data_IF_575398057459
#
_entry.id   IF_575398057459
#
_cell.length_a   1.000
_cell.length_b   1.000
_cell.length_c   1.000
_cell.angle_alpha   90.00
_cell.angle_beta   90.00
_cell.angle_gamma   90.00
#
_symmetry.space_group_name_H-M   'P 1'
#
loop_
_entity.id
_entity.type
_entity.pdbx_description
1 polymer ?
#
# COMPACT_ATOMS: atom_id res chain seq x y z
N UNK A 1 -5.72 -60.44 14.19
CA UNK A 1 -6.33 -59.28 13.79
C UNK A 1 -5.31 -58.16 12.91
N UNK A 2 -5.76 -58.00 11.69
CA UNK A 2 -5.14 -56.83 10.21
C UNK A 2 -6.24 -56.62 10.40
N UNK A 3 -5.57 -54.93 9.93
CA UNK A 3 -6.58 -53.82 9.80
C UNK A 3 -6.24 -53.48 8.10
N UNK A 4 -7.08 -53.18 7.07
CA UNK A 4 -7.09 -52.47 6.32
C UNK A 4 -8.47 -53.11 4.94
N UNK A 5 -8.35 -52.15 4.56
CA UNK A 5 -9.36 -50.45 4.31
C UNK A 5 -10.47 -50.35 3.40
N UNK A 6 -10.79 -48.96 3.45
CA UNK A 6 -11.45 -48.19 2.15
C UNK A 6 -12.96 -48.06 1.85
N UNK A 7 -13.20 -46.66 1.14
CA UNK A 7 -14.01 -46.45 0.65
C UNK A 7 -15.32 -46.42 1.13
N UNK A 8 -15.84 -45.12 1.07
CA UNK A 8 -16.66 -43.90 0.33
C UNK A 8 -18.27 -44.47 -0.67
N UNK A 9 -19.04 -43.64 -0.03
CA UNK A 9 -20.27 -43.23 -1.50
C UNK A 9 -21.53 -44.47 -0.57
N UNK A 10 -23.04 -43.40 -0.74
CA UNK A 10 -24.14 -43.21 -0.43
C UNK A 10 -24.86 -44.36 -0.81
N UNK A 11 -25.95 -44.46 -0.11
CA UNK A 11 -27.47 -44.68 -1.03
C UNK A 11 -28.60 -43.91 0.00
N UNK A 12 -28.98 -42.95 -0.48
CA UNK A 12 -30.51 -42.51 0.06
C UNK A 12 -31.30 -43.64 0.34
N UNK A 13 -31.80 -43.17 2.23
CA UNK A 13 -33.27 -43.94 2.01
C UNK A 13 -34.20 -42.96 1.91
N UNK A 14 -34.84 -43.10 1.38
CA UNK A 14 -36.17 -42.08 1.33
C UNK A 14 -37.33 -42.44 2.31
N UNK A 15 -37.10 -41.02 3.08
CA UNK A 15 -38.04 -41.35 4.00
C UNK A 15 -40.22 -41.01 3.08
N UNK A 16 -40.56 -41.35 2.47
CA UNK A 16 -41.85 -41.81 2.22
C UNK A 16 -42.50 -41.24 3.19
N UNK A 17 -42.52 -39.90 3.68
CA UNK A 17 -43.98 -39.83 4.54
C UNK A 17 -45.32 -39.43 3.39
N UNK A 18 -45.90 -40.45 3.92
CA UNK A 18 -47.82 -40.46 3.15
C UNK A 18 -48.27 -39.47 4.08
N UNK A 19 -48.90 -38.23 3.12
CA UNK A 19 -49.25 -37.68 3.60
C UNK A 19 -50.85 -37.24 2.60
N UNK A 20 -51.53 -38.40 2.41
CA UNK A 20 -53.49 -37.88 2.18
C UNK A 20 -53.81 -37.25 3.05
N UNK A 21 -53.84 -36.00 2.57
CA UNK A 21 -55.01 -35.02 2.97
C UNK A 21 -55.63 -33.87 2.33
N UNK A 22 -57.09 -34.17 1.27
CA UNK A 22 -57.17 -33.70 0.35
C UNK A 22 -58.02 -32.71 1.15
N UNK A 23 -57.12 -31.32 1.17
CA UNK A 23 -57.76 -30.52 1.76
C UNK A 23 -56.75 -29.33 1.89
N UNK A 24 -57.21 -28.11 1.72
CA UNK A 24 -56.57 -26.69 0.39
C UNK A 24 -55.50 -26.23 1.58
N UNK A 25 -55.35 -26.78 2.71
CA UNK A 25 -53.88 -26.41 3.87
C UNK A 25 -53.00 -27.11 3.53
N UNK A 26 -52.83 -28.10 2.66
CA UNK A 26 -51.44 -28.28 2.59
C UNK A 26 -50.46 -27.35 1.43
N UNK A 27 -51.51 -26.70 0.51
CA UNK A 27 -50.77 -25.74 -0.18
C UNK A 27 -50.22 -24.82 0.58
N UNK A 28 -51.51 -24.20 1.66
CA UNK A 28 -51.11 -22.88 2.56
C UNK A 28 -49.72 -22.87 3.63
N UNK A 29 -49.50 -24.38 3.80
CA UNK A 29 -48.41 -24.73 5.15
C UNK A 29 -47.24 -24.39 4.06
N UNK A 30 -46.82 -24.71 2.54
CA UNK A 30 -46.06 -24.80 1.66
C UNK A 30 -45.34 -22.99 1.30
N UNK A 31 -46.44 -22.56 1.28
CA UNK A 31 -46.67 -20.83 0.77
C UNK A 31 -46.13 -20.54 2.29
N UNK A 32 -46.57 -20.76 3.22
CA UNK A 32 -46.23 -19.98 4.79
C UNK A 32 -44.77 -19.82 4.79
N UNK A 33 -44.48 -21.82 4.51
CA UNK A 33 -42.88 -21.85 4.62
C UNK A 33 -42.07 -21.24 3.78
N UNK A 34 -42.73 -21.04 2.61
CA UNK A 34 -41.40 -19.89 1.58
C UNK A 34 -41.58 -18.65 1.90
N UNK A 35 -42.82 -17.97 2.35
CA UNK A 35 -42.73 -16.44 2.67
C UNK A 35 -41.98 -16.75 4.29
N UNK A 36 -41.88 -17.07 5.03
CA UNK A 36 -41.19 -17.61 6.19
C UNK A 36 -39.35 -17.13 5.98
N UNK A 37 -39.14 -17.53 4.85
CA UNK A 37 -37.95 -18.28 4.26
C UNK A 37 -37.69 -16.74 3.51
N UNK A 38 -38.53 -16.29 2.42
CA UNK A 38 -38.14 -15.39 1.90
C UNK A 38 -38.01 -14.03 2.96
N UNK A 39 -38.87 -14.15 4.09
CA UNK A 39 -38.30 -12.95 5.11
C UNK A 39 -37.28 -13.07 5.55
N UNK A 40 -36.48 -14.20 5.91
CA UNK A 40 -35.26 -14.47 6.41
C UNK A 40 -34.20 -14.17 5.34
N UNK A 41 -34.42 -14.13 4.54
CA UNK A 41 -33.08 -14.15 3.20
C UNK A 41 -33.73 -12.68 2.97
N UNK A 42 -34.83 -12.01 2.95
CA UNK A 42 -34.42 -10.77 2.93
C UNK A 42 -34.05 -9.82 4.22
N UNK A 43 -34.45 -10.00 5.00
CA UNK A 43 -33.38 -10.08 6.42
C UNK A 43 -31.98 -10.06 6.85
N UNK A 44 -31.61 -10.88 6.31
CA UNK A 44 -30.20 -11.11 6.26
C UNK A 44 -29.27 -10.23 4.96
N UNK A 45 -29.79 -9.87 3.82
CA UNK A 45 -29.56 -9.09 3.01
C UNK A 45 -29.62 -7.55 3.07
N UNK A 46 -29.92 -6.72 4.57
CA UNK A 46 -29.63 -5.62 5.14
C UNK A 46 -28.08 -5.59 5.38
N UNK A 47 -27.45 -6.41 4.79
CA UNK A 47 -25.41 -5.89 4.84
C UNK A 47 -25.57 -4.95 4.43
N UNK A 48 -25.69 -3.49 4.94
CA UNK A 48 -25.26 -1.79 4.81
C UNK A 48 -24.29 -2.36 3.30
N UNK A 49 -25.04 -1.96 2.66
CA UNK A 49 -24.44 -1.12 1.37
C UNK A 49 -24.30 -0.07 1.60
N UNK A 50 -22.98 0.79 1.50
CA UNK A 50 -22.52 1.92 2.49
C UNK A 50 -23.23 2.79 1.31
N UNK A 51 -24.44 3.92 1.11
CA UNK A 51 -24.77 4.53 -0.07
C UNK A 51 -23.52 5.14 -0.35
N UNK A 52 -23.03 4.90 -1.88
CA UNK A 52 -22.06 6.04 -2.24
C UNK A 52 -23.18 7.16 -2.70
N UNK A 53 -22.21 8.23 -1.17
CA UNK A 53 -22.75 9.38 -1.18
C UNK A 53 -22.31 10.14 -2.67
N UNK A 54 -22.88 10.48 -3.48
CA UNK A 54 -22.62 10.98 -5.16
C UNK A 54 -22.58 12.68 -4.68
N UNK A 55 -21.28 13.36 -4.31
CA UNK A 55 -21.56 14.33 -4.78
C UNK A 55 -21.33 15.26 -5.80
N UNK A 56 -22.33 15.94 -6.44
CA UNK A 56 -22.95 16.31 -7.68
C UNK A 56 -22.67 18.06 -7.70
N UNK A 57 -21.31 18.43 -8.07
CA UNK A 57 -20.96 19.79 -8.46
C UNK A 57 -20.82 20.54 -9.39
N UNK A 58 -21.94 21.99 -9.23
CA UNK A 58 -22.04 22.61 -10.25
C UNK A 58 -21.00 23.58 -10.46
N UNK A 59 -20.52 24.34 -11.80
CA UNK A 59 -20.19 25.27 -11.93
C UNK A 59 -20.76 26.47 -11.47
N UNK A 60 -20.18 27.51 -10.74
CA UNK A 60 -20.57 28.85 -10.64
C UNK A 60 -20.63 29.84 -11.09
N UNK A 61 -21.29 30.75 -11.48
CA UNK A 61 -21.31 31.86 -12.29
C UNK A 61 -21.04 33.17 -12.19
N UNK A 62 -20.93 33.22 -10.58
CA UNK A 62 -20.54 34.11 -9.75
C UNK A 62 -19.31 34.73 -9.74
N UNK A 63 -18.00 35.98 -9.68
CA UNK A 63 -17.31 36.07 -9.06
C UNK A 63 -16.80 36.01 -7.89
N UNK A 64 -15.64 35.84 -7.67
CA UNK A 64 -15.04 35.14 -6.38
C UNK A 64 -13.48 36.29 -6.19
N UNK A 65 -13.94 36.86 -5.03
CA UNK A 65 -12.78 37.87 -4.80
C UNK A 65 -11.76 37.18 -3.91
N UNK A 66 -9.91 37.46 -3.62
CA UNK A 66 -9.73 37.33 -2.36
C UNK A 66 -8.47 37.96 -2.82
N UNK A 67 -8.17 39.05 -1.47
CA UNK A 67 -7.38 39.94 -1.17
C UNK A 67 -7.99 40.83 -2.26
N UNK A 68 -9.34 41.24 -2.33
CA UNK A 68 -10.46 42.60 -3.29
C UNK A 68 -9.35 42.20 -4.72
N UNK A 69 -8.81 41.21 -5.32
CA UNK A 69 -8.60 40.94 -6.51
C UNK A 69 -9.66 39.34 -7.11
N UNK A 70 -10.38 39.63 -7.87
CA UNK A 70 -11.00 38.27 -8.87
C UNK A 70 -9.95 37.42 -8.87
N UNK A 71 -10.54 36.33 -8.30
CA UNK A 71 -9.71 35.16 -8.47
C UNK A 71 -10.11 34.30 -10.04
N UNK A 72 -9.26 34.34 -10.75
CA UNK A 72 -9.25 33.22 -12.03
C UNK A 72 -9.00 32.29 -11.78
N UNK A 73 -9.21 30.98 -12.14
CA UNK A 73 -8.96 29.92 -11.94
C UNK A 73 -9.07 29.16 -13.78
N UNK A 74 -8.02 29.26 -14.63
CA UNK A 74 -8.13 28.85 -15.63
C UNK A 74 -7.89 27.22 -15.88
N UNK A 75 -7.24 26.59 -15.28
CA UNK A 75 -7.07 25.58 -15.33
C UNK A 75 -8.15 24.27 -14.58
N UNK A 76 -8.99 24.93 -13.47
CA UNK A 76 -9.96 24.32 -12.81
C UNK A 76 -11.29 25.19 -12.49
N UNK A 77 -12.07 25.29 -12.62
CA UNK A 77 -13.45 26.04 -12.65
C UNK A 77 -13.62 25.92 -10.88
N UNK A 78 -14.16 26.73 -10.79
CA UNK A 78 -14.85 27.05 -9.33
C UNK A 78 -16.38 26.28 -9.44
N UNK A 79 -16.40 25.75 -8.43
CA UNK A 79 -17.79 24.63 -7.97
C UNK A 79 -19.00 25.27 -6.93
N UNK A 80 -19.95 24.43 -7.34
CA UNK A 80 -21.01 24.61 -6.31
C UNK A 80 -21.33 23.63 -5.66
N UNK A 81 -21.44 23.27 -4.46
CA UNK A 81 -22.09 21.77 -3.67
C UNK A 81 -22.98 21.87 -2.92
N UNK A 82 -24.53 22.29 -2.88
CA UNK A 82 -25.56 22.34 -1.87
C UNK A 82 -25.32 24.03 -1.37
N UNK A 83 -24.67 24.95 -2.35
CA UNK A 83 -24.77 26.51 -1.53
C UNK A 83 -23.45 26.67 -1.33
N UNK A 84 -22.47 25.59 -1.20
CA UNK A 84 -21.03 25.71 -0.82
C UNK A 84 -20.90 26.14 -2.06
N UNK A 85 -19.61 27.05 -1.95
CA UNK A 85 -18.47 27.62 -2.93
C UNK A 85 -16.93 26.78 -2.68
N UNK A 86 -16.66 25.28 -3.83
CA UNK A 86 -15.42 24.78 -3.46
C UNK A 86 -14.56 25.79 -4.65
N UNK A 87 -13.40 26.04 -4.44
CA UNK A 87 -12.04 26.02 -5.04
C UNK A 87 -10.49 25.43 -5.54
N UNK A 88 -10.56 25.79 -6.64
CA UNK A 88 -9.15 24.75 -6.55
C UNK A 88 -8.61 25.40 -5.28
N UNK A 89 -7.45 24.40 -4.62
CA UNK A 89 -6.84 24.48 -3.85
C UNK A 89 -5.48 25.46 -3.77
N UNK A 90 -4.80 24.71 -5.38
CA UNK A 90 -3.93 25.69 -5.67
C UNK A 90 -4.15 27.12 -6.20
N UNK A 91 -5.48 27.50 -6.98
CA UNK A 91 -5.74 28.86 -7.13
C UNK A 91 -6.17 29.82 -6.24
N UNK A 92 -6.47 29.40 -4.60
CA UNK A 92 -6.44 29.88 -3.71
C UNK A 92 -5.48 30.30 -3.03
N UNK A 93 -4.31 29.15 -2.57
CA UNK A 93 -2.95 29.06 -2.59
C UNK A 93 -2.08 30.36 -3.17
N UNK A 94 -2.13 30.19 -4.66
CA UNK A 94 -1.14 31.29 -5.21
C UNK A 94 -2.04 32.76 -5.17
N UNK A 95 -3.37 32.99 -5.31
CA UNK A 95 -4.23 34.15 -4.55
C UNK A 95 -3.88 34.70 -3.35
N UNK A 96 -3.90 34.00 -2.36
CA UNK A 96 -3.16 34.06 -0.80
C UNK A 96 -1.49 34.41 -0.43
N UNK A 97 -0.70 33.90 -1.88
CA UNK A 97 0.43 33.57 -1.40
C UNK A 97 1.30 32.67 -0.51
N UNK A 98 0.37 31.66 -0.84
CA UNK A 98 0.40 30.60 0.13
C UNK A 98 0.73 29.41 -0.67
N UNK A 99 1.86 28.66 -0.20
CA UNK A 99 2.54 28.32 -1.00
C UNK A 99 1.67 26.42 -0.75
N UNK A 100 1.02 25.83 -1.53
CA UNK A 100 0.15 24.26 -1.73
C UNK A 100 1.03 23.63 -2.23
N UNK A 101 1.91 22.90 -1.32
CA UNK A 101 2.57 21.73 -2.09
C UNK A 101 2.02 19.90 -1.44
N UNK A 102 1.77 18.93 -2.44
CA UNK A 102 1.50 17.72 -2.40
C UNK A 102 3.15 17.14 -1.68
N UNK A 103 2.68 16.34 -0.18
CA UNK A 103 4.24 15.91 0.30
C UNK A 103 3.77 14.64 0.05
N UNK A 104 4.30 13.93 -1.11
CA UNK A 104 4.30 12.97 -1.46
C UNK A 104 4.65 11.31 -0.75
N UNK A 105 5.65 11.69 0.09
CA UNK A 105 5.93 10.66 1.10
C UNK A 105 4.97 10.48 2.34
N UNK A 106 4.76 11.52 2.54
CA UNK A 106 3.44 11.23 3.92
C UNK A 106 1.95 11.47 3.00
N UNK A 107 1.72 11.54 2.05
CA UNK A 107 0.35 11.30 0.89
C UNK A 107 -0.59 12.35 1.82
N UNK A 108 -0.38 13.45 1.76
CA UNK A 108 -1.08 14.82 2.53
C UNK A 108 -0.75 16.12 1.72
N UNK A 109 -1.64 16.95 1.88
CA UNK A 109 -1.29 18.25 0.81
C UNK A 109 -1.21 19.35 2.36
N UNK A 110 0.14 19.86 1.77
CA UNK A 110 0.71 21.24 3.12
C UNK A 110 -0.02 22.02 2.61
N UNK A 111 -0.38 23.28 3.23
CA UNK A 111 -0.44 24.22 2.75
C UNK A 111 0.15 25.50 3.56
N UNK A 112 0.62 26.58 3.67
CA UNK A 112 1.84 27.57 3.74
C UNK A 112 2.76 27.31 4.44
N UNK A 113 3.34 27.49 5.14
CA UNK A 113 4.95 27.25 5.85
C UNK A 113 4.50 25.81 6.35
N UNK A 114 4.54 24.83 5.94
CA UNK A 114 4.59 23.88 6.45
C UNK A 114 5.52 23.57 8.13
N UNK A 115 4.74 23.82 9.17
CA UNK A 115 6.09 23.71 10.21
C UNK A 115 7.01 22.60 10.19
N UNK A 116 8.49 22.25 10.12
CA UNK A 116 9.64 21.42 9.79
C UNK A 116 9.19 20.36 10.92
N UNK A 117 7.77 19.61 10.81
CA UNK A 117 7.70 18.40 10.96
C UNK A 117 8.15 17.61 10.26
N UNK A 118 9.13 17.25 10.54
CA UNK A 118 9.86 16.06 10.13
C UNK A 118 9.27 14.51 9.79
N UNK A 119 8.79 13.94 8.37
CA UNK A 119 7.64 13.16 8.49
C UNK A 119 8.06 12.06 9.43
N UNK A 120 7.01 11.68 9.99
CA UNK A 120 7.31 10.63 11.04
C UNK A 120 6.14 9.86 11.01
N UNK A 121 6.56 8.05 10.75
CA UNK A 121 5.27 6.99 10.71
C UNK A 121 4.59 6.59 12.17
N UNK A 122 5.23 7.03 13.17
CA UNK A 122 4.42 7.03 14.43
C UNK A 122 3.93 6.24 14.93
N UNK A 123 2.45 5.26 14.73
CA UNK A 123 2.12 4.26 15.30
C UNK A 123 2.32 3.21 13.79
N UNK A 124 2.80 1.99 14.17
CA UNK A 124 3.45 0.89 13.48
C UNK A 124 2.99 -0.18 13.68
N UNK A 125 3.28 -1.08 12.64
CA UNK A 125 3.24 -2.33 12.92
C UNK A 125 4.28 -3.32 12.26
N UNK A 126 4.91 -3.53 12.95
CA UNK A 126 6.71 -4.60 12.18
C UNK A 126 5.86 -5.98 11.79
N UNK A 127 6.66 -6.42 10.60
CA UNK A 127 6.38 -7.42 9.24
C UNK A 127 7.25 -9.03 10.01
N UNK A 128 7.69 -8.64 11.17
CA UNK A 128 8.90 -9.76 11.80
C UNK A 128 8.54 -10.68 11.95
N UNK A 129 7.40 -11.24 11.98
CA UNK A 129 6.80 -12.48 12.42
C UNK A 129 7.12 -13.54 10.89
N UNK A 130 7.13 -12.51 9.85
CA UNK A 130 6.86 -12.69 8.54
C UNK A 130 8.67 -13.40 8.07
N UNK A 131 9.20 -14.21 7.38
CA UNK A 131 10.48 -14.71 6.30
C UNK A 131 9.91 -14.09 5.47
N UNK A 132 10.96 -12.93 5.36
CA UNK A 132 10.79 -12.23 3.73
C UNK A 132 11.47 -13.13 3.09
N UNK A 133 10.66 -13.57 1.37
CA UNK A 133 11.09 -13.88 0.51
C UNK A 133 10.74 -13.19 -0.84
N UNK A 134 11.47 -13.21 -2.09
CA UNK A 134 11.24 -12.97 -2.96
C UNK A 134 10.79 -13.78 -4.36
N UNK A 135 10.11 -14.09 -4.87
CA UNK A 135 9.41 -14.56 -5.81
C UNK A 135 10.03 -14.31 -7.10
N UNK A 136 11.14 -14.93 -7.70
CA UNK A 136 11.39 -14.82 -8.89
C UNK A 136 11.43 -15.61 -10.21
N UNK A 137 10.78 -15.65 -11.44
CA UNK A 137 9.92 -16.73 -12.24
C UNK A 137 9.43 -17.51 -11.57
N UNK A 138 8.06 -17.57 -10.98
CA UNK A 138 7.55 -18.72 -10.19
C UNK A 138 8.35 -19.31 -8.65
N UNK A 139 9.88 -19.03 -8.70
CA UNK A 139 10.64 -19.51 -7.59
C UNK A 139 11.06 -18.82 -6.73
N UNK A 140 10.98 -19.40 -5.21
CA UNK A 140 10.76 -18.19 -3.96
C UNK A 140 12.29 -18.50 -3.50
N UNK A 141 12.98 -17.38 -3.40
CA UNK A 141 14.03 -16.86 -3.07
C UNK A 141 14.22 -16.25 -1.61
N UNK A 142 14.94 -16.76 -0.58
CA UNK A 142 15.66 -15.83 0.37
C UNK A 142 16.59 -14.69 0.22
N UNK A 143 15.98 -13.66 0.59
CA UNK A 143 17.28 -12.45 0.32
C UNK A 143 18.57 -12.98 1.74
N UNK A 144 19.63 -12.55 0.93
CA UNK A 144 20.72 -12.56 1.77
C UNK A 144 20.97 -12.08 2.97
N UNK A 145 20.38 -10.26 2.73
CA UNK A 145 19.86 -9.55 3.99
C UNK A 145 18.59 -8.99 3.46
N UNK A 146 18.00 -9.68 4.68
CA UNK A 146 16.39 -9.72 4.61
C UNK A 146 15.76 -7.39 5.00
N UNK A 147 14.73 -7.38 4.02
CA UNK A 147 14.39 -6.02 4.52
C UNK A 147 13.71 -6.25 5.71
N UNK A 148 13.69 -5.39 6.17
CA UNK A 148 12.78 -4.61 7.49
C UNK A 148 11.43 -4.39 6.81
N UNK A 149 10.34 -4.80 7.39
CA UNK A 149 8.94 -4.21 6.42
C UNK A 149 8.54 -3.64 8.08
N UNK A 150 7.74 -2.43 8.16
CA UNK A 150 6.36 -1.74 8.60
C UNK A 150 5.27 -1.89 7.88
N UNK A 151 4.47 -1.33 8.62
CA UNK A 151 3.26 -0.73 8.36
C UNK A 151 2.49 0.37 9.18
N UNK A 152 2.45 1.21 8.50
CA UNK A 152 1.54 2.84 9.26
C UNK A 152 0.14 2.41 9.83
N UNK A 153 -0.48 3.30 10.56
CA UNK A 153 -2.21 3.57 10.36
C UNK A 153 -2.92 4.20 9.44
N UNK A 154 -2.08 4.11 8.25
CA UNK A 154 -2.81 4.69 7.19
C UNK A 154 -2.99 3.35 6.09
N UNK A 155 -1.96 2.40 6.52
CA UNK A 155 -1.91 1.54 5.78
C UNK A 155 -0.91 1.35 4.42
N UNK A 156 0.04 2.24 4.96
CA UNK A 156 1.04 2.21 3.54
C UNK A 156 2.71 1.85 4.30
N UNK A 157 2.80 1.28 3.38
CA UNK A 157 4.14 0.14 3.40
C UNK A 157 5.50 0.70 3.86
N UNK A 158 6.27 0.94 4.58
CA UNK A 158 7.99 1.20 4.55
C UNK A 158 8.78 0.31 4.96
N UNK A 159 10.13 0.18 4.60
CA UNK A 159 11.12 -0.94 4.82
C UNK A 159 12.43 0.08 5.28
N UNK A 160 13.17 -0.46 6.13
CA UNK A 160 14.04 0.10 6.70
C UNK A 160 15.44 0.28 5.90
N UNK A 161 15.61 1.49 5.85
CA UNK A 161 16.84 2.09 4.96
C UNK A 161 18.10 1.61 5.23
N UNK A 162 18.22 0.65 4.51
CA UNK A 162 20.23 -0.15 4.76
C UNK A 162 20.19 -0.27 3.29
N UNK A 163 21.85 0.05 3.43
CA UNK A 163 22.23 0.11 1.81
C UNK A 163 22.28 -1.46 1.34
N UNK A 164 22.73 -2.50 1.87
CA UNK A 164 22.92 -3.28 1.19
C UNK A 164 21.46 -4.01 0.47
N UNK A 165 20.49 -3.84 1.95
CA UNK A 165 19.18 -4.13 1.56
C UNK A 165 18.69 -3.48 0.40
N UNK A 166 18.88 -2.15 0.31
CA UNK A 166 18.06 -0.70 -0.83
C UNK A 166 18.70 -1.25 -2.11
N UNK A 167 19.94 -1.70 -2.13
CA UNK A 167 20.89 -1.97 -3.30
C UNK A 167 20.57 -3.64 -3.85
N UNK A 168 20.06 -4.29 -3.13
CA UNK A 168 19.60 -5.64 -3.53
C UNK A 168 18.29 -5.87 -3.90
N UNK A 169 17.28 -4.88 -3.48
CA UNK A 169 15.64 -4.92 -4.05
C UNK A 169 15.89 -3.72 -5.21
N UNK A 170 16.64 -2.98 -5.71
CA UNK A 170 16.80 -1.82 -6.77
C UNK A 170 17.51 -3.01 -7.90
N UNK A 171 18.23 -3.41 -7.45
CA UNK A 171 18.93 -4.87 -8.60
C UNK A 171 17.93 -5.95 -8.78
N UNK A 172 17.19 -6.37 -7.92
CA UNK A 172 16.58 -7.66 -8.17
C UNK A 172 15.40 -6.61 -9.47
N UNK A 173 14.83 -5.82 -8.70
CA UNK A 173 13.69 -5.19 -9.44
C UNK A 173 14.04 -4.45 -11.29
N UNK A 174 15.63 -4.48 -11.23
CA UNK A 174 16.38 -4.16 -12.97
C UNK A 174 17.22 -5.45 -13.15
N UNK A 175 16.49 -6.33 -12.72
CA UNK A 175 17.30 -7.71 -13.47
C UNK A 175 18.50 -8.05 -12.94
N UNK A 176 19.20 -7.17 -11.94
CA UNK A 176 21.08 -7.19 -12.13
C UNK A 176 21.21 -8.40 -10.75
N UNK A 177 20.44 -9.65 -10.49
CA UNK A 177 21.00 -10.11 -9.88
C UNK A 177 21.74 -11.76 -10.05
N UNK A 178 21.93 -12.64 -9.07
CA UNK A 178 22.35 -13.44 -9.06
C UNK A 178 21.91 -14.53 -8.06
N UNK A 179 21.09 -15.54 -8.28
CA UNK A 179 20.67 -16.64 -7.44
C UNK A 179 22.03 -18.17 -7.37
N UNK A 180 21.88 -17.88 -6.04
CA UNK A 180 22.39 -19.64 -5.84
C UNK A 180 21.48 -20.86 -4.90
N UNK A 181 21.87 -21.77 -4.90
CA UNK A 181 21.04 -23.38 -4.45
C UNK A 181 20.83 -23.03 -2.76
N UNK A 182 19.63 -23.27 -2.30
CA UNK A 182 19.77 -23.29 -0.44
C UNK A 182 19.32 -24.52 -0.68
N UNK A 183 19.80 -25.50 0.75
CA UNK A 183 19.79 -26.72 1.57
C UNK A 183 18.24 -26.66 2.20
N UNK A 184 17.53 -25.76 2.05
CA UNK A 184 15.98 -25.01 3.27
C UNK A 184 15.10 -25.30 2.13
N UNK A 185 14.61 -26.47 2.22
CA UNK A 185 13.76 -27.71 1.78
C UNK A 185 12.10 -26.72 1.00
N UNK A 186 12.15 -25.25 1.87
CA UNK A 186 10.46 -24.52 1.68
C UNK A 186 10.95 -23.45 1.10
N UNK A 187 12.56 -23.20 0.14
CA UNK A 187 13.08 -22.11 -0.60
C UNK A 187 13.70 -22.87 -1.91
N UNK A 188 13.55 -21.86 -2.66
CA UNK A 188 14.15 -22.33 -4.23
C UNK A 188 15.62 -22.23 -3.80
N UNK A 189 16.32 -21.28 -3.04
CA UNK A 189 17.42 -20.72 -3.13
C UNK A 189 17.89 -19.54 -2.31
N UNK A 190 19.11 -18.73 -2.75
CA UNK A 190 19.15 -17.18 -1.95
C UNK A 190 19.47 -16.36 -3.18
N UNK A 191 19.00 -15.25 -2.86
CA UNK A 191 19.34 -13.82 -4.06
C UNK A 191 20.34 -13.64 -3.23
N UNK A 192 21.08 -12.83 -4.32
CA UNK A 192 22.23 -11.47 -4.05
C UNK A 192 22.37 -10.78 -5.18
N UNK A 193 23.44 -9.49 -4.56
CA UNK A 193 23.22 -8.64 -6.36
C UNK A 193 24.01 -8.81 -6.53
N UNK A 194 24.22 -8.38 -7.42
CA UNK A 194 25.41 -8.59 -8.66
C UNK A 194 26.90 -7.74 -8.86
N UNK A 195 26.02 -6.62 -8.71
CA UNK A 195 26.77 -5.57 -9.02
C UNK A 195 25.95 -4.28 -8.29
N UNK A 196 26.55 -3.20 -7.83
CA UNK A 196 25.97 -1.86 -7.31
C UNK A 196 25.85 -1.01 -8.42
N UNK A 197 25.24 -1.52 -9.68
CA UNK A 197 24.86 -0.25 -10.49
C UNK A 197 24.09 0.61 -10.71
N UNK A 198 23.01 0.82 -9.32
CA UNK A 198 22.13 1.50 -9.94
C UNK A 198 22.20 2.78 -8.43
N UNK A 199 23.09 2.67 -8.18
CA UNK A 199 23.22 4.12 -6.92
C UNK A 199 24.79 4.32 -7.10
N UNK A 200 24.54 5.94 -6.76
CA UNK A 200 25.96 6.81 -6.66
C UNK A 200 25.90 7.30 -5.00
N UNK A 201 27.12 6.61 -4.11
CA UNK A 201 27.42 7.23 -2.65
C UNK A 201 28.12 8.20 -2.50
N UNK A 202 27.77 9.29 -1.87
CA UNK A 202 28.85 10.60 -1.81
C UNK A 202 28.50 10.78 -0.24
N UNK A 203 29.73 11.01 0.25
CA UNK A 203 29.99 11.93 1.42
C UNK A 203 30.38 13.49 1.58
N UNK A 204 29.24 14.36 2.00
CA UNK A 204 29.35 15.39 1.88
C UNK A 204 29.91 15.86 3.55
N UNK A 205 30.31 17.13 3.11
CA UNK A 205 30.77 17.99 4.45
C UNK A 205 30.28 19.53 4.55
N UNK A 206 29.83 19.51 6.24
CA UNK A 206 29.11 20.21 6.65
C UNK A 206 30.12 20.67 7.51
N UNK A 207 31.00 20.64 8.01
CA UNK A 207 32.42 21.33 7.93
C UNK A 207 33.73 20.41 8.44
N UNK A 208 35.03 21.07 8.67
CA UNK A 208 35.95 19.99 8.10
C UNK A 208 35.73 18.48 9.25
N UNK A 209 34.91 18.64 10.61
CA UNK A 209 34.91 17.50 11.64
C UNK A 209 33.42 16.58 11.19
N UNK A 210 32.50 17.32 10.30
CA UNK A 210 31.36 16.88 10.03
C UNK A 210 31.07 16.57 8.82
N UNK A 211 30.57 15.80 8.71
CA UNK A 211 30.29 14.41 7.39
C UNK A 211 28.67 14.08 7.49
N UNK A 212 28.40 14.21 6.07
CA UNK A 212 26.83 12.78 5.90
C UNK A 212 27.25 12.97 4.53
N UNK A 213 26.17 11.20 4.68
CA UNK A 213 26.29 10.95 3.46
C UNK A 213 24.65 10.94 2.83
N UNK A 214 24.72 10.64 1.23
CA UNK A 214 23.72 10.66 0.47
C UNK A 214 23.84 9.83 -0.46
N UNK A 215 23.00 9.20 -1.07
CA UNK A 215 22.55 8.42 -2.17
C UNK A 215 21.78 9.00 -3.28
N UNK A 216 21.92 8.58 -4.56
CA UNK A 216 21.25 8.94 -5.69
C UNK A 216 21.02 7.87 -6.32
N UNK A 217 19.54 7.01 -5.87
CA UNK A 217 19.44 5.47 -6.58
C UNK A 217 18.74 6.28 -8.05
N UNK A 218 19.38 5.45 -9.28
CA UNK A 218 18.53 6.01 -10.45
C UNK A 218 17.94 4.90 -11.21
N UNK A 219 17.47 4.62 -12.29
CA UNK A 219 16.93 3.20 -12.90
C UNK A 219 18.13 3.13 -14.20
N UNK A 220 17.85 1.80 -14.89
CA UNK A 220 19.07 1.72 -15.93
C UNK A 220 19.45 2.25 -16.97
N UNK A 221 18.18 3.82 -17.45
CA UNK A 221 18.89 4.51 -18.53
C UNK A 221 19.07 6.01 -17.64
N UNK A 222 19.11 5.93 -16.10
CA UNK A 222 19.05 7.11 -15.69
C UNK A 222 18.26 8.46 -15.78
N UNK A 223 17.30 8.38 -16.23
CA UNK A 223 16.13 9.07 -16.43
C UNK A 223 15.37 9.42 -15.01
N UNK A 224 15.11 8.21 -14.55
CA UNK A 224 14.75 8.67 -13.36
C UNK A 224 15.40 8.67 -11.99
N UNK A 225 15.48 9.53 -10.86
CA UNK A 225 15.86 9.15 -9.76
C UNK A 225 15.17 9.12 -8.59
N UNK A 226 15.59 8.82 -7.30
CA UNK A 226 15.38 8.65 -6.06
C UNK A 226 16.47 9.04 -5.00
N UNK A 227 16.41 10.45 -4.58
CA UNK A 227 17.55 10.74 -3.66
C UNK A 227 17.05 10.59 -2.32
N UNK A 228 18.29 9.96 -1.61
CA UNK A 228 18.39 9.96 -0.09
C UNK A 228 19.42 11.14 0.38
N UNK A 229 18.90 11.48 1.43
CA UNK A 229 20.40 12.39 2.14
C UNK A 229 19.90 12.56 3.65
N UNK A 230 21.16 12.00 4.54
CA UNK A 230 21.31 12.21 5.75
C UNK A 230 21.71 13.33 6.81
N UNK A 231 21.82 14.45 5.76
CA UNK A 231 22.13 15.30 6.65
C UNK A 231 21.41 15.95 8.09
N UNK A 232 22.11 15.69 8.90
CA UNK A 232 21.51 16.06 10.41
C UNK A 232 20.40 17.45 9.86
N UNK A 233 19.05 17.18 10.36
CA UNK A 233 17.83 18.24 10.10
C UNK A 233 17.31 18.38 9.28
N UNK A 234 17.85 18.05 7.90
CA UNK A 234 17.57 18.55 6.55
C UNK A 234 17.55 16.77 5.85
N UNK A 235 16.80 15.69 6.34
CA UNK A 235 16.78 14.51 5.70
C UNK A 235 16.07 14.96 4.51
N UNK A 236 16.21 13.90 3.41
CA UNK A 236 15.59 13.59 2.67
C UNK A 236 15.41 12.48 1.79
N UNK A 237 14.56 11.99 1.21
CA UNK A 237 13.72 10.96 0.75
C UNK A 237 13.35 9.31 1.83
N UNK A 238 13.77 9.75 3.32
CA UNK A 238 13.53 9.07 4.53
C UNK A 238 13.41 9.67 5.29
N UNK A 239 12.13 8.81 6.14
CA UNK A 239 11.62 9.03 7.24
C UNK A 239 12.15 7.86 8.33
N UNK A 240 11.36 8.97 9.81
CA UNK A 240 12.07 8.44 10.90
C UNK A 240 10.44 7.26 11.42
N UNK A 241 10.83 6.65 12.41
CA UNK A 241 9.81 6.83 13.14
C UNK A 241 9.13 7.35 14.06
N UNK A 242 10.41 7.97 15.10
CA UNK A 242 10.19 8.97 15.90
C UNK A 242 11.74 10.13 16.15
N UNK A 243 11.36 10.72 16.85
CA UNK A 243 12.89 11.85 17.17
C UNK A 243 14.03 11.10 17.63
N UNK A 244 13.95 10.09 18.33
CA UNK A 244 14.96 9.41 19.50
C UNK A 244 15.39 8.29 18.52
N UNK A 245 14.61 7.56 17.32
CA UNK A 245 15.57 6.67 16.47
C UNK A 245 16.48 7.13 15.37
N UNK A 246 17.78 5.96 15.37
CA UNK A 246 18.48 6.33 14.36
C UNK A 246 18.10 5.54 12.88
N UNK A 247 17.04 4.66 13.45
CA UNK A 247 16.65 4.33 12.02
C UNK A 247 15.81 5.21 11.19
N UNK A 248 15.98 5.25 9.78
CA UNK A 248 15.26 5.71 8.70
C UNK A 248 14.73 4.36 7.80
N UNK A 249 13.51 4.86 6.88
CA UNK A 249 12.77 3.96 6.33
C UNK A 249 11.98 4.97 5.49
N UNK A 250 12.26 4.16 4.28
CA UNK A 250 11.95 4.24 2.91
C UNK A 250 10.81 3.99 2.42
N UNK A 251 9.59 4.93 1.99
CA UNK A 251 8.44 4.59 1.62
C UNK A 251 8.19 3.18 0.55
N UNK A 252 7.65 2.51 0.84
CA UNK A 252 8.05 1.27 -0.20
C UNK A 252 7.54 1.38 -2.13
N UNK A 253 6.12 1.47 -1.96
CA UNK A 253 5.70 2.04 -3.14
C UNK A 253 6.35 3.16 -3.73
N UNK A 254 6.71 4.37 -3.18
CA UNK A 254 6.83 5.43 -3.56
C UNK A 254 8.15 5.20 -4.29
N UNK A 255 9.29 4.52 -3.15
CA UNK A 255 10.65 4.70 -3.93
C UNK A 255 10.99 3.88 -5.04
N UNK A 256 10.02 2.65 -4.98
CA UNK A 256 10.16 2.05 -6.18
C UNK A 256 9.35 3.02 -7.70
N UNK A 257 8.20 3.18 -7.41
CA UNK A 257 7.60 3.74 -8.13
C UNK A 257 8.31 5.06 -9.17
N UNK A 258 9.14 5.46 -8.43
CA UNK A 258 9.78 6.77 -8.26
C UNK A 258 11.44 6.30 -9.58
N UNK A 259 11.43 5.38 -9.45
CA UNK A 259 12.64 4.69 -9.87
C UNK A 259 11.71 3.92 -10.88
N UNK A 260 10.36 3.68 -11.27
CA UNK A 260 9.71 3.37 -12.50
C UNK A 260 9.64 1.68 -12.44
N UNK A 261 9.56 0.89 -11.32
CA UNK A 261 8.97 -0.48 -10.74
C UNK A 261 7.62 -0.29 -10.09
N UNK A 262 7.58 -1.73 -10.22
CA UNK A 262 6.15 -1.77 -9.64
C UNK A 262 6.41 -2.96 -8.58
N UNK A 263 6.71 -3.05 -6.97
CA UNK A 263 6.87 -4.01 -6.47
C UNK A 263 5.38 -4.10 -5.81
N UNK A 264 5.30 -5.69 -5.04
CA UNK A 264 3.80 -6.01 -4.09
C UNK A 264 4.50 -7.29 -3.16
N UNK A 265 3.64 -7.78 -2.34
CA UNK A 265 3.94 -8.51 -2.04
C UNK A 265 2.85 -9.42 -1.27
N UNK A 266 2.95 -10.70 -1.82
CA UNK A 266 1.91 -11.57 -1.05
C UNK A 266 2.13 -12.00 0.76
N UNK A 267 1.09 -12.27 1.37
CA UNK A 267 1.25 -12.95 2.84
C UNK A 267 1.01 -14.53 2.75
N UNK A 268 1.41 -15.45 3.08
CA UNK A 268 1.32 -17.15 3.49
C UNK A 268 1.06 -17.00 4.97
N UNK A 269 0.36 -17.00 5.51
CA UNK A 269 -0.33 -16.99 6.89
C UNK A 269 0.34 -18.71 7.22
N UNK A 270 0.23 -19.89 6.43
CA UNK A 270 0.01 -20.19 6.66
C UNK A 270 2.24 -21.21 6.92
N UNK A 271 2.98 -20.27 6.01
CA UNK A 271 4.14 -20.93 5.59
C UNK A 271 4.61 -19.17 6.63
N UNK A 272 3.95 -18.68 7.15
CA UNK A 272 4.94 -17.25 7.42
C UNK A 272 5.89 -16.70 6.54
N UNK A 273 5.39 -16.51 5.27
CA UNK A 273 6.44 -16.20 4.31
C UNK A 273 6.05 -14.35 4.58
N UNK A 274 6.42 -13.63 3.88
CA UNK A 274 5.94 -12.20 2.96
C UNK A 274 6.68 -12.22 1.99
N UNK A 275 6.37 -12.61 0.72
CA UNK A 275 6.44 -12.60 -0.80
C UNK A 275 6.68 -11.67 -1.30
N UNK A 276 7.70 -11.25 -1.71
CA UNK A 276 7.68 -10.11 -2.63
C UNK A 276 8.04 -10.53 -3.94
N UNK A 277 7.45 -9.27 -5.20
CA UNK A 277 7.34 -9.34 -6.68
C UNK A 277 7.59 -8.36 -7.08
N UNK A 278 8.70 -8.07 -8.03
CA UNK A 278 9.07 -7.06 -8.80
C UNK A 278 8.22 -7.46 -10.41
N UNK A 279 6.88 -6.23 -10.58
CA UNK A 279 6.38 -6.46 -11.96
C UNK A 279 7.53 -5.33 -13.33
#
# INVERSE_FOLDING_TARGET
>A
MRRNPRSLNIYLHAIIVKNENNGDGGKLKKFVSGLVIGIAITSATSAYAEQIKDYVLTKIEYPIFVNGSELKSDELPALNYQGNTYLPLKAVGNALGTKVNWNQQLGRVEIGDSPDVKPKIGVYTPYNQYVQVININGKNYIFNYAPFVIKDSSGKYFFRFDTEVVNLLVSIGFKDYITGPSENPYIDGYVETRNRNFVEDKTNYTSITETYRSYRYFNTDKTKEYLISLKPNEEKGVIKIDDFSLERYLPLNDFFEQLGMKVSFVLDDSKKMMIWSFK
#
